data_IF_406863726643
#
_entry.id   IF_406863726643
#
_cell.length_a   1.000
_cell.length_b   1.000
_cell.length_c   1.000
_cell.angle_alpha   90.00
_cell.angle_beta   90.00
_cell.angle_gamma   90.00
#
_symmetry.space_group_name_H-M   'P 1'
#
loop_
_entity.id
_entity.type
_entity.pdbx_description
1 polymer ?
#
# COMPACT_ATOMS: atom_id res chain seq x y z
N UNK A 1 -16.03 4.76 -20.29
CA UNK A 1 -14.80 6.06 -19.58
C UNK A 1 -13.53 4.71 -19.39
N UNK A 2 -12.53 5.57 -19.42
CA UNK A 2 -11.40 4.95 -18.72
C UNK A 2 -11.17 5.31 -17.38
N UNK A 3 -11.36 3.77 -16.29
CA UNK A 3 -11.19 3.51 -15.14
C UNK A 3 -9.90 4.25 -14.85
N UNK A 4 -9.61 4.89 -13.91
CA UNK A 4 -8.32 5.31 -13.04
C UNK A 4 -7.80 3.77 -12.25
N UNK A 5 -6.66 3.69 -12.25
CA UNK A 5 -6.22 2.13 -11.55
C UNK A 5 -5.21 2.84 -10.22
N UNK A 6 -5.73 1.92 -9.57
CA UNK A 6 -4.89 1.91 -7.86
C UNK A 6 -4.12 0.54 -8.28
N UNK A 7 -3.05 0.31 -7.83
CA UNK A 7 -1.94 -0.60 -7.33
C UNK A 7 -2.65 -1.24 -6.07
N UNK A 8 -2.92 -1.66 -5.11
CA UNK A 8 -2.40 -2.32 -4.03
C UNK A 8 -1.15 -4.19 -4.05
N UNK A 9 -0.50 -3.38 -3.14
CA UNK A 9 0.77 -4.28 -2.93
C UNK A 9 0.53 -4.61 -1.24
N UNK A 10 -0.08 -5.75 -0.83
CA UNK A 10 -0.43 -6.18 0.64
C UNK A 10 0.71 -6.71 1.24
N UNK A 11 1.35 -7.05 0.43
CA UNK A 11 2.84 -7.85 0.69
C UNK A 11 4.23 -7.24 1.73
N UNK A 12 4.79 -7.70 2.37
CA UNK A 12 6.00 -7.59 2.43
C UNK A 12 6.81 -8.86 3.07
N UNK A 13 8.37 -8.73 2.78
CA UNK A 13 9.06 -9.96 3.76
C UNK A 13 8.40 -10.10 5.11
N UNK A 14 8.74 -9.37 5.55
CA UNK A 14 8.70 -8.94 7.20
C UNK A 14 7.27 -9.15 7.49
N UNK A 15 6.86 -10.00 8.63
CA UNK A 15 5.51 -9.84 9.23
C UNK A 15 5.35 -8.24 9.96
N UNK A 16 5.86 -7.86 10.77
CA UNK A 16 5.74 -6.61 11.30
C UNK A 16 5.71 -5.24 10.71
N UNK A 17 6.16 -5.68 8.76
CA UNK A 17 5.22 -4.51 8.32
C UNK A 17 4.55 -4.74 7.27
N UNK A 18 3.80 -5.83 7.58
CA UNK A 18 2.36 -6.53 6.79
C UNK A 18 1.15 -5.34 7.25
N UNK A 19 0.84 -4.89 6.83
CA UNK A 19 -0.33 -4.42 7.78
C UNK A 19 -2.08 -5.28 7.52
N UNK A 20 -2.20 -5.35 8.70
CA UNK A 20 -3.87 -6.38 8.66
C UNK A 20 -4.62 -6.83 7.52
N UNK A 21 -4.12 -8.05 7.13
CA UNK A 21 -4.87 -8.94 5.92
C UNK A 21 -6.94 -8.26 5.83
N UNK A 22 -7.10 -7.92 7.10
CA UNK A 22 -8.57 -7.61 7.08
C UNK A 22 -8.80 -6.38 7.03
N UNK A 23 -7.86 -5.25 6.90
CA UNK A 23 -7.44 -3.98 6.60
C UNK A 23 -7.69 -3.91 5.43
N UNK A 24 -6.72 -4.34 4.77
CA UNK A 24 -6.50 -4.51 3.02
C UNK A 24 -8.04 -5.36 2.33
N UNK A 25 -8.79 -6.23 2.93
CA UNK A 25 -9.72 -7.01 2.54
C UNK A 25 -11.02 -5.57 2.52
N UNK A 26 -10.92 -4.90 3.52
CA UNK A 26 -12.24 -3.90 4.10
C UNK A 26 -11.73 -2.39 2.87
N UNK A 27 -10.57 -1.75 3.00
CA UNK A 27 -10.30 -1.02 2.25
C UNK A 27 -10.68 -1.64 0.12
N UNK A 28 -9.92 -3.02 0.03
CA UNK A 28 -10.86 -3.32 -1.09
C UNK A 28 -12.16 -3.48 -1.64
N UNK A 29 -13.15 -3.57 -0.39
CA UNK A 29 -14.26 -3.97 -0.58
C UNK A 29 -14.75 -2.61 -0.47
N UNK A 30 -14.34 -1.54 0.23
CA UNK A 30 -15.14 0.07 0.18
C UNK A 30 -14.84 0.58 -1.14
N UNK A 31 -13.26 0.34 -2.28
CA UNK A 31 -12.70 0.74 -3.47
C UNK A 31 -13.46 0.13 -4.52
N UNK A 32 -13.81 -1.29 -4.60
CA UNK A 32 -14.64 -1.49 -5.71
C UNK A 32 -15.81 -1.18 -5.69
N UNK A 33 -16.38 -0.73 -4.92
CA UNK A 33 -18.16 0.66 -4.84
C UNK A 33 -18.19 1.40 -5.97
N UNK A 34 -16.56 1.81 -6.64
CA UNK A 34 -16.48 2.78 -7.02
C UNK A 34 -17.00 2.41 -8.68
N UNK A 35 -17.18 2.96 -9.59
CA UNK A 35 -17.17 2.19 -10.68
C UNK A 35 -15.98 3.13 -11.79
N UNK A 36 -15.88 4.11 -11.47
CA UNK A 36 -14.43 4.97 -12.16
C UNK A 36 -13.15 4.52 -11.77
N UNK A 37 -13.23 3.15 -10.75
CA UNK A 37 -11.88 2.74 -10.49
C UNK A 37 -11.75 1.39 -10.93
N UNK A 38 -10.39 1.23 -11.40
CA UNK A 38 -10.17 -0.38 -11.48
C UNK A 38 -8.85 -0.33 -10.74
N UNK A 39 -9.20 -1.41 -9.56
CA UNK A 39 -8.51 -1.82 -8.47
C UNK A 39 -7.80 -3.15 -8.54
N UNK A 40 -6.51 -2.82 -8.61
CA UNK A 40 -5.30 -3.95 -9.22
C UNK A 40 -4.28 -4.25 -7.82
N UNK A 41 -4.52 -5.50 -7.38
CA UNK A 41 -3.27 -6.18 -6.88
C UNK A 41 -2.33 -6.90 -7.09
N UNK A 42 -1.05 -6.67 -6.53
CA UNK A 42 0.10 -6.91 -6.88
C UNK A 42 1.37 -7.42 -6.03
N UNK A 43 1.92 -8.42 -6.45
CA UNK A 43 2.83 -9.10 -5.71
C UNK A 43 3.45 -10.34 -5.54
N UNK A 44 4.31 -10.42 -5.37
CA UNK A 44 4.99 -12.45 -5.66
C UNK A 44 3.87 -13.03 -5.46
N UNK A 45 4.57 -15.05 -5.83
CA UNK A 45 3.98 -15.54 -5.88
C UNK A 45 3.58 -16.00 -4.23
N UNK A 46 4.57 -15.70 -3.07
CA UNK A 46 4.33 -15.57 -1.59
C UNK A 46 2.91 -15.14 -1.31
N UNK A 47 2.81 -14.03 -2.28
CA UNK A 47 2.05 -13.04 -1.36
C UNK A 47 0.54 -13.50 -2.12
N UNK A 48 0.45 -14.38 -2.64
CA UNK A 48 -0.40 -15.24 -3.20
C UNK A 48 -1.58 -15.62 -1.69
N UNK A 49 -0.74 -16.47 -0.72
CA UNK A 49 -1.49 -16.85 0.30
C UNK A 49 -1.57 -15.63 1.43
N UNK A 50 -1.61 -14.34 0.99
CA UNK A 50 -2.82 -13.14 1.51
C UNK A 50 -4.32 -13.65 1.66
N UNK A 51 -5.46 -14.10 1.93
CA UNK A 51 -6.75 -14.53 1.78
C UNK A 51 -7.15 -13.04 2.09
N UNK A 52 -7.76 -12.31 0.34
CA UNK A 52 -7.94 -10.52 0.24
C UNK A 52 -9.50 -10.74 0.28
N UNK A 53 -10.24 -11.87 -0.31
CA UNK A 53 -11.79 -12.31 -0.81
C UNK A 53 -12.21 -11.35 -1.61
N UNK A 54 -11.57 -11.12 -3.02
CA UNK A 54 -11.10 -10.38 -4.18
C UNK A 54 -12.44 -10.95 -4.05
N UNK A 55 -13.48 -8.95 -4.78
CA UNK A 55 -14.31 -9.11 -6.05
C UNK A 55 -13.95 -9.90 -7.44
N UNK A 56 -14.88 -9.89 -8.40
CA UNK A 56 -14.77 -10.33 -9.63
C UNK A 56 -14.50 -8.81 -10.38
N UNK A 57 -14.76 -7.89 -9.71
CA UNK A 57 -13.89 -6.33 -10.58
C UNK A 57 -12.66 -5.93 -10.27
N UNK A 58 -11.88 -6.56 -8.95
CA UNK A 58 -10.43 -6.74 -8.78
C UNK A 58 -9.49 -7.49 -9.76
N UNK A 59 -8.56 -7.29 -10.05
CA UNK A 59 -7.38 -7.72 -10.86
C UNK A 59 -6.62 -8.42 -10.32
N UNK A 60 -6.31 -9.29 -9.95
CA UNK A 60 -5.12 -10.28 -9.27
C UNK A 60 -4.21 -10.34 -10.08
N UNK A 61 -2.92 -9.67 -10.02
CA UNK A 61 -1.63 -9.98 -10.40
C UNK A 61 -0.80 -10.39 -9.84
N UNK A 62 -0.81 -10.83 -8.76
CA UNK A 62 0.32 -11.80 -7.30
C UNK A 62 0.88 -12.90 -8.13
N UNK A 63 1.95 -13.03 -8.14
CA UNK A 63 2.82 -13.65 -8.96
C UNK A 63 2.67 -13.98 -10.30
N UNK A 64 2.16 -13.26 -11.17
CA UNK A 64 1.83 -13.34 -12.93
C UNK A 64 2.51 -12.52 -13.41
N UNK A 65 3.74 -11.37 -12.82
CA UNK A 65 3.98 -10.27 -13.01
C UNK A 65 5.30 -9.99 -12.55
N UNK A 66 6.17 -9.71 -13.79
CA UNK A 66 7.75 -9.62 -13.26
C UNK A 66 7.81 -7.30 -12.30
N UNK A 67 9.22 -7.70 -12.45
CA UNK A 67 9.35 -6.07 -11.63
C UNK A 67 9.14 -5.47 -12.50
N UNK A 68 8.82 -5.25 -14.16
CA UNK A 68 9.33 -4.68 -15.30
C UNK A 68 7.86 -4.27 -15.41
N UNK A 69 7.44 -5.53 -15.79
CA UNK A 69 5.50 -5.20 -15.81
C UNK A 69 4.99 -4.45 -14.68
N UNK A 70 5.68 -4.20 -13.35
CA UNK A 70 4.80 -3.62 -12.19
C UNK A 70 5.20 -2.49 -12.18
N UNK A 71 6.71 -1.78 -12.80
CA UNK A 71 7.29 -0.60 -13.10
C UNK A 71 6.06 -0.06 -14.31
N UNK A 72 5.82 -0.55 -14.98
CA UNK A 72 5.12 0.17 -16.44
C UNK A 72 3.49 -0.01 -15.56
N UNK A 73 2.86 -1.05 -15.00
CA UNK A 73 2.19 -1.33 -14.84
C UNK A 73 1.81 0.80 -13.56
N UNK A 74 2.44 0.31 -12.81
CA UNK A 74 2.89 1.66 -12.02
C UNK A 74 2.59 2.77 -12.37
N UNK A 75 3.61 3.10 -13.95
CA UNK A 75 3.67 4.63 -14.61
C UNK A 75 1.86 5.12 -14.92
N UNK A 76 1.03 3.90 -15.34
CA UNK A 76 -0.33 3.98 -15.41
C UNK A 76 -1.28 4.09 -14.25
N UNK A 77 -0.58 3.89 -13.37
CA UNK A 77 -1.63 4.24 -12.16
C UNK A 77 -1.73 5.32 -11.70
N UNK A 78 -2.69 5.97 -11.04
CA UNK A 78 -3.20 7.08 -10.14
C UNK A 78 -2.15 6.89 -9.29
N UNK A 79 -2.40 6.06 -8.35
CA UNK A 79 -1.93 5.65 -6.77
C UNK A 79 -1.73 4.66 -6.53
N UNK A 80 -0.72 4.02 -5.81
CA UNK A 80 0.01 2.77 -5.32
C UNK A 80 -0.08 3.06 -3.83
N UNK A 81 -0.71 1.77 -3.27
CA UNK A 81 -0.87 1.81 -1.65
C UNK A 81 -0.18 0.82 -1.53
N UNK A 82 0.79 0.57 -0.64
CA UNK A 82 1.77 0.13 -0.17
C UNK A 82 2.41 -0.35 1.19
N UNK A 83 2.85 -1.62 1.71
CA UNK A 83 3.55 -1.70 2.76
C UNK A 83 4.91 -0.81 2.60
N UNK A 84 5.90 -0.60 3.71
CA UNK A 84 6.86 -0.58 3.34
C UNK A 84 7.72 -2.20 2.75
N UNK A 85 7.93 -2.21 1.27
CA UNK A 85 8.11 -3.02 0.47
C UNK A 85 8.60 -2.21 -1.18
N UNK A 86 9.73 -3.02 -1.50
CA UNK A 86 9.72 -2.87 -2.95
C UNK A 86 8.88 -2.48 -3.67
N UNK A 87 7.45 -2.53 -3.88
CA UNK A 87 6.62 -1.42 -4.83
C UNK A 87 6.55 0.20 -4.54
N UNK A 88 7.22 0.26 -3.04
CA UNK A 88 7.03 2.01 -2.54
C UNK A 88 8.19 2.37 -3.80
N UNK A 89 9.34 1.55 -3.75
CA UNK A 89 10.54 2.39 -4.34
C UNK A 89 10.42 2.00 -5.49
N UNK A 90 9.87 1.40 -6.26
CA UNK A 90 9.63 1.53 -7.99
C UNK A 90 8.50 3.05 -8.41
N UNK A 91 7.80 2.97 -7.31
CA UNK A 91 6.98 4.35 -7.41
C UNK A 91 7.36 5.34 -7.24
N UNK A 92 8.50 5.33 -6.51
CA UNK A 92 9.35 6.44 -6.58
C UNK A 92 9.91 6.72 -7.47
N UNK A 93 10.18 6.26 -8.76
CA UNK A 93 10.46 6.33 -9.74
C UNK A 93 9.58 7.22 -10.88
N UNK A 94 8.26 7.67 -10.65
CA UNK A 94 7.46 8.14 -11.44
C UNK A 94 6.78 8.89 -10.40
N UNK A 95 6.94 10.20 -10.56
CA UNK A 95 6.51 11.25 -9.85
C UNK A 95 5.20 11.31 -10.00
N UNK A 96 4.70 11.10 -11.21
CA UNK A 96 3.06 11.53 -11.24
C UNK A 96 2.45 10.40 -11.01
N UNK A 97 2.55 9.31 -9.98
CA UNK A 97 2.07 7.92 -9.65
C UNK A 97 2.25 8.53 -7.68
N UNK A 98 0.69 8.85 -6.88
CA UNK A 98 0.83 8.84 -5.86
C UNK A 98 1.41 7.95 -4.83
N UNK A 99 2.11 8.00 -4.33
CA UNK A 99 2.35 7.39 -3.25
C UNK A 99 1.56 6.86 -1.56
N UNK A 100 1.27 6.08 -1.33
CA UNK A 100 0.39 6.12 -0.14
C UNK A 100 0.72 4.73 0.71
N UNK A 101 2.53 4.91 1.32
CA UNK A 101 3.13 3.99 2.23
C UNK A 101 2.39 3.61 3.45
N UNK A 102 2.38 2.23 3.87
CA UNK A 102 2.23 2.08 5.73
C UNK A 102 3.39 1.52 6.04
N UNK A 103 3.80 2.24 7.09
CA UNK A 103 5.17 1.90 7.70
C UNK A 103 4.84 1.29 9.27
N UNK A 104 4.86 0.42 10.04
CA UNK A 104 5.06 -0.04 11.03
C UNK A 104 6.35 0.26 12.15
N UNK A 105 7.31 -1.10 11.75
CA UNK A 105 8.18 -1.34 12.70
C UNK A 105 9.38 0.30 12.60
N UNK A 106 9.71 0.03 11.20
CA UNK A 106 10.89 1.17 10.58
C UNK A 106 10.23 3.07 10.72
N UNK A 107 11.19 3.90 10.66
CA UNK A 107 11.37 4.91 10.94
C UNK A 107 12.26 5.60 9.71
N UNK A 108 11.85 6.85 9.04
CA UNK A 108 12.35 7.61 8.07
C UNK A 108 13.81 7.32 7.98
N UNK A 109 14.22 7.92 9.32
CA UNK A 109 15.80 7.72 9.61
C UNK A 109 16.22 6.45 8.88
N UNK A 110 16.14 5.46 8.49
CA UNK A 110 16.37 3.77 7.83
C UNK A 110 16.19 3.99 6.88
N UNK A 111 15.93 5.28 5.96
CA UNK A 111 15.80 5.41 4.72
C UNK A 111 15.04 4.72 3.40
N UNK A 112 14.19 4.03 4.30
CA UNK A 112 13.01 3.44 3.45
C UNK A 112 11.63 4.27 3.29
N UNK A 113 11.71 5.20 3.59
CA UNK A 113 10.51 5.71 3.21
C UNK A 113 10.62 6.31 1.61
N UNK A 114 9.67 6.42 1.11
CA UNK A 114 9.69 6.65 -0.81
C UNK A 114 10.38 7.98 -0.82
N UNK A 115 11.29 8.29 -1.84
CA UNK A 115 12.14 9.38 -2.65
C UNK A 115 11.27 10.34 -3.14
N UNK A 116 9.43 9.89 -3.24
CA UNK A 116 9.07 10.67 -3.94
C UNK A 116 7.91 11.76 -3.22
N UNK A 117 8.32 12.75 -3.93
CA UNK A 117 7.46 14.32 -3.17
C UNK A 117 5.76 13.98 -2.83
N UNK A 118 5.30 13.49 -4.19
CA UNK A 118 4.25 12.73 -3.78
C UNK A 118 3.80 11.46 -3.65
N UNK A 119 3.90 11.57 -2.05
CA UNK A 119 3.91 10.59 -1.54
C UNK A 119 2.78 11.10 -0.28
N UNK A 120 2.47 10.04 1.00
CA UNK A 120 2.18 10.40 1.48
C UNK A 120 2.25 9.04 2.74
N UNK A 121 2.97 8.92 4.09
CA UNK A 121 3.60 7.71 4.71
C UNK A 121 2.47 7.76 5.90
N UNK A 122 2.12 7.03 6.56
CA UNK A 122 1.16 6.51 7.39
C UNK A 122 1.77 5.65 8.32
N UNK A 123 2.29 6.83 9.88
CA UNK A 123 2.80 5.90 10.59
C UNK A 123 2.65 6.02 12.06
N UNK A 124 2.76 5.39 13.02
CA UNK A 124 1.87 5.76 14.41
C UNK A 124 3.04 6.50 14.74
N UNK A 125 3.11 7.93 15.00
CA UNK A 125 4.53 8.64 16.25
C UNK A 125 3.96 7.98 17.74
N UNK A 126 5.25 8.23 18.56
CA UNK A 126 5.49 8.64 20.07
C UNK A 126 5.20 6.92 20.21
N UNK A 127 4.88 5.78 19.61
CA UNK A 127 4.85 4.50 20.31
C UNK A 127 6.44 3.78 21.08
N UNK A 128 6.89 3.90 22.16
CA UNK A 128 7.68 3.81 22.90
C UNK A 128 9.01 2.57 22.25
N UNK A 129 7.79 1.86 21.52
CA UNK A 129 8.24 0.44 20.71
C UNK A 129 8.99 0.67 19.72
N UNK A 130 8.78 1.82 18.93
CA UNK A 130 9.44 1.73 17.82
C UNK A 130 10.59 2.94 17.42
N UNK A 131 11.67 2.77 16.44
CA UNK A 131 11.25 1.48 15.98
C UNK A 131 11.74 0.14 16.90
N UNK A 132 11.52 -0.65 15.93
CA UNK A 132 11.33 -2.21 17.48
C UNK A 132 12.43 -3.04 16.11
N UNK A 133 12.73 -2.42 15.19
CA UNK A 133 14.19 -3.42 13.77
C UNK A 133 14.37 -2.79 13.06
N UNK A 134 15.73 -2.98 12.45
CA UNK A 134 16.13 -2.21 11.24
C UNK A 134 15.41 -2.34 10.55
N UNK A 135 15.00 -3.87 9.97
CA UNK A 135 14.31 -4.04 8.75
C UNK A 135 12.87 -4.67 9.18
N UNK A 136 12.09 -4.95 10.28
CA UNK A 136 11.46 -5.62 10.76
C UNK A 136 11.65 -6.76 11.00
N UNK A 137 10.61 -7.52 11.49
CA UNK A 137 10.44 -9.22 12.40
C UNK A 137 9.24 -9.82 11.65
N UNK A 138 9.50 -11.14 12.00
CA UNK A 138 8.76 -12.53 11.90
C UNK A 138 7.40 -12.31 13.25
N UNK A 139 7.61 -11.45 14.30
CA UNK A 139 6.61 -11.14 14.91
C UNK A 139 6.55 -9.62 15.83
N UNK A 140 5.89 -9.22 16.29
CA UNK A 140 5.51 -8.10 17.45
C UNK A 140 6.50 -8.26 18.45
N UNK A 141 7.28 -7.95 19.29
CA UNK A 141 7.95 -7.63 20.58
C UNK A 141 6.90 -7.94 21.54
N UNK A 142 6.59 -6.56 21.44
CA UNK A 142 5.08 -5.97 22.11
C UNK A 142 3.76 -6.32 21.91
N UNK A 143 3.74 -7.59 21.05
CA UNK A 143 2.49 -8.16 20.94
C UNK A 143 1.57 -7.59 20.29
N UNK A 144 0.87 -6.19 20.77
CA UNK A 144 0.08 -5.36 20.31
C UNK A 144 -0.18 -4.95 19.19
N UNK A 145 0.91 -4.80 18.12
CA UNK A 145 1.19 -4.51 16.75
C UNK A 145 0.87 -3.16 16.58
N UNK A 146 0.16 -1.72 17.25
CA UNK A 146 -0.31 -0.83 17.43
C UNK A 146 0.49 -0.46 16.16
N UNK A 147 1.36 -0.42 16.13
CA UNK A 147 2.25 0.61 14.71
C UNK A 147 1.65 0.14 13.28
N UNK A 148 0.50 -0.71 13.58
CA UNK A 148 0.02 -1.36 12.23
C UNK A 148 -1.04 -0.80 12.19
N UNK A 149 -2.06 -1.74 13.58
CA UNK A 149 -3.15 -1.73 13.27
C UNK A 149 -4.19 -0.23 13.93
N UNK A 150 -3.16 1.02 14.32
CA UNK A 150 -3.68 2.19 14.62
C UNK A 150 -4.05 2.67 13.30
N UNK A 151 -3.21 2.45 12.43
CA UNK A 151 -3.50 2.88 10.75
C UNK A 151 -4.61 2.19 10.22
N UNK A 152 -5.87 2.34 10.64
CA UNK A 152 -7.22 2.20 10.05
C UNK A 152 -7.08 2.08 8.62
N UNK A 153 -8.23 1.27 8.30
CA UNK A 153 -8.92 1.26 6.70
C UNK A 153 -9.06 2.97 6.37
N UNK A 154 -10.07 3.68 7.09
CA UNK A 154 -10.65 4.57 6.88
C UNK A 154 -10.00 6.10 6.54
N UNK A 155 -8.48 5.54 7.57
CA UNK A 155 -7.43 6.93 6.81
C UNK A 155 -6.83 6.50 6.19
N UNK A 156 -6.73 5.18 5.25
CA UNK A 156 -5.68 5.13 4.11
C UNK A 156 -7.37 5.56 2.34
N UNK A 157 -8.24 5.44 3.10
CA UNK A 157 -9.85 5.48 2.24
C UNK A 157 -9.41 7.09 2.02
N UNK A 158 -9.86 7.43 3.18
CA UNK A 158 -9.65 8.97 3.08
C UNK A 158 -8.51 10.15 2.40
N UNK A 159 -7.26 9.63 2.22
CA UNK A 159 -6.21 9.80 1.44
C UNK A 159 -6.76 9.67 0.26
N UNK A 160 -6.87 8.11 -0.07
CA UNK A 160 -6.94 7.57 -1.40
C UNK A 160 -8.63 8.67 -2.21
N UNK A 161 -9.44 9.15 -1.44
CA UNK A 161 -10.33 9.80 -2.27
C UNK A 161 -10.41 10.96 -2.31
N UNK A 162 -9.82 11.93 -1.08
CA UNK A 162 -9.05 12.94 -1.10
C UNK A 162 -8.14 13.49 -2.57
N UNK A 163 -6.96 12.57 -2.40
CA UNK A 163 -6.56 12.35 -4.03
C UNK A 163 -7.34 12.33 -5.46
N UNK A 164 -8.00 11.45 -5.16
CA UNK A 164 -8.82 11.30 -6.36
C UNK A 164 -9.33 12.46 -6.90
N UNK A 165 -10.15 13.36 -5.89
CA UNK A 165 -11.05 14.15 -6.04
C UNK A 165 -10.38 15.62 -6.56
N UNK A 166 -9.05 15.90 -5.95
CA UNK A 166 -8.26 16.75 -6.18
C UNK A 166 -7.25 16.92 -7.77
N UNK A 167 -7.44 15.25 -8.03
CA UNK A 167 -7.24 15.13 -9.56
C UNK A 167 -8.09 15.39 -10.73
N UNK A 168 -9.75 15.07 -10.24
CA UNK A 168 -10.61 15.20 -11.07
C UNK A 168 -10.44 16.71 -11.58
N UNK A 169 -10.64 17.64 -9.60
CA UNK A 169 -10.71 19.00 -10.60
C UNK A 169 -9.80 19.54 -10.81
N UNK A 170 -8.60 18.93 -11.59
CA UNK A 170 -7.51 19.43 -12.08
C UNK A 170 -7.28 19.18 -13.56
N UNK A 171 -8.29 17.75 -14.29
CA UNK A 171 -8.80 17.64 -15.37
C UNK A 171 -9.55 18.89 -15.90
#
# INVERSE_FOLDING_TARGET
QNKKIILIAPGSKWFTKRWPEEYFKTLIQNLVKRNDLLIVITGGKEEKEIELNLDSKVLDLRGEISLLELAELTKRAILVVSNDSAPIHITSAFPNTRIVGIFGPTVKEFGFFPWSENSKVFEINGLYCRPCAIHGGNFCPEKHFRCMREITPDLIENEIYSYIDKVKANE
#
